data_IF_912324403763
#
_entry.id   IF_912324403763
#
_cell.length_a   1.000
_cell.length_b   1.000
_cell.length_c   1.000
_cell.angle_alpha   90.00
_cell.angle_beta   90.00
_cell.angle_gamma   90.00
#
_symmetry.space_group_name_H-M   'P 1'
#
loop_
_entity.id
_entity.type
_entity.pdbx_description
1 polymer ?
#
# COMPACT_ATOMS: atom_id res chain seq x y z
N UNK A 1 -25.56 41.20 -18.91
CA UNK A 1 -24.65 40.86 -17.63
C UNK A 1 -23.52 39.66 -18.14
N UNK A 2 -22.49 39.81 -18.26
CA UNK A 2 -21.56 38.89 -18.68
C UNK A 2 -21.52 37.76 -17.79
N UNK A 3 -21.77 36.43 -17.88
CA UNK A 3 -21.43 35.41 -16.64
C UNK A 3 -19.82 35.56 -17.11
N UNK A 4 -18.95 35.77 -16.34
CA UNK A 4 -17.39 34.85 -16.33
C UNK A 4 -17.83 33.74 -16.13
N UNK A 5 -17.69 32.79 -16.85
CA UNK A 5 -16.95 30.82 -16.50
C UNK A 5 -15.60 30.98 -15.98
N UNK A 6 -15.42 30.88 -15.08
CA UNK A 6 -14.16 30.53 -14.45
C UNK A 6 -13.83 28.92 -14.82
N UNK A 7 -12.55 28.95 -15.34
CA UNK A 7 -12.42 27.83 -15.71
C UNK A 7 -11.75 27.02 -14.53
N UNK A 8 -11.90 26.50 -13.92
CA UNK A 8 -10.89 25.76 -12.81
C UNK A 8 -10.26 24.87 -13.55
N UNK A 9 -8.78 25.64 -13.76
CA UNK A 9 -8.00 24.30 -13.81
C UNK A 9 -7.54 23.87 -12.74
N UNK A 10 -7.73 21.94 -12.77
CA UNK A 10 -7.33 21.70 -12.02
C UNK A 10 -5.91 21.00 -12.32
N UNK A 11 -4.99 21.57 -11.34
CA UNK A 11 -3.42 21.69 -11.46
C UNK A 11 -3.42 19.58 -10.60
N UNK A 12 -2.92 19.29 -11.36
CA UNK A 12 -2.45 17.53 -10.53
C UNK A 12 -1.50 17.84 -9.32
N UNK A 13 -1.92 17.36 -7.78
CA UNK A 13 -1.20 17.37 -6.50
C UNK A 13 -0.30 16.17 -6.35
N UNK A 14 0.88 16.37 -6.30
CA UNK A 14 2.05 15.57 -6.19
C UNK A 14 2.09 15.68 -4.49
N UNK A 15 2.27 14.03 -3.93
CA UNK A 15 2.33 14.49 -2.29
C UNK A 15 3.66 13.20 -2.53
N UNK A 16 5.27 13.23 -1.96
CA UNK A 16 6.07 12.21 -1.32
C UNK A 16 5.98 12.14 0.09
N UNK A 17 6.15 11.31 0.64
CA UNK A 17 6.43 10.75 2.26
C UNK A 17 7.49 9.62 2.28
N UNK A 18 8.83 10.45 2.64
CA UNK A 18 9.89 8.82 3.37
C UNK A 18 9.68 8.71 4.58
N UNK A 19 9.75 7.02 4.79
CA UNK A 19 9.80 6.59 6.04
C UNK A 19 11.25 5.77 6.19
N UNK A 20 11.15 5.99 7.93
CA UNK A 20 12.66 4.92 7.96
C UNK A 20 12.02 3.58 8.17
N UNK A 21 12.40 2.71 7.63
CA UNK A 21 12.15 1.53 8.58
C UNK A 21 13.59 0.87 9.28
N UNK A 22 12.69 0.73 10.68
CA UNK A 22 13.41 0.38 11.66
C UNK A 22 13.25 -1.09 12.38
N UNK A 23 14.32 -1.82 13.02
CA UNK A 23 14.06 -3.17 14.34
C UNK A 23 14.79 -2.68 15.37
N UNK A 24 14.56 -3.31 15.79
CA UNK A 24 14.65 -2.97 17.50
C UNK A 24 15.32 -1.53 17.84
N UNK A 25 14.48 -0.70 17.30
CA UNK A 25 15.20 0.69 17.02
C UNK A 25 16.03 1.66 15.81
N UNK A 26 16.82 0.35 15.57
CA UNK A 26 17.87 0.88 15.14
C UNK A 26 17.49 1.45 13.22
N UNK A 27 17.88 1.66 11.99
CA UNK A 27 17.14 1.91 10.85
C UNK A 27 18.32 0.98 10.42
N UNK A 28 17.66 0.56 9.61
CA UNK A 28 17.95 -0.78 8.61
C UNK A 28 17.40 -0.72 7.44
N UNK A 29 16.87 0.39 6.92
CA UNK A 29 16.43 0.68 5.62
C UNK A 29 15.46 1.61 5.45
N UNK A 30 14.87 2.30 4.32
CA UNK A 30 14.13 3.22 3.92
C UNK A 30 13.17 2.94 3.16
N UNK A 31 11.30 3.38 3.10
CA UNK A 31 10.72 3.58 2.25
C UNK A 31 10.15 4.88 1.33
N UNK A 32 9.69 5.01 0.26
CA UNK A 32 9.22 6.22 0.08
C UNK A 32 7.25 5.48 -0.65
N UNK A 33 6.72 6.20 -0.33
CA UNK A 33 5.55 6.48 -0.54
C UNK A 33 5.08 7.86 -1.00
N UNK A 34 5.17 7.41 -2.95
CA UNK A 34 4.53 8.72 -3.80
C UNK A 34 3.25 8.36 -4.00
N UNK A 35 2.27 10.02 -4.14
CA UNK A 35 0.92 9.62 -4.59
C UNK A 35 1.00 10.75 -5.54
N UNK A 36 0.39 10.63 -7.13
CA UNK A 36 0.11 11.97 -7.80
C UNK A 36 -1.68 11.63 -8.42
N UNK A 37 -2.29 12.79 -7.68
CA UNK A 37 -3.90 12.44 -8.26
C UNK A 37 -4.01 13.93 -9.35
N UNK A 38 -4.65 13.39 -10.23
CA UNK A 38 -4.97 14.08 -11.26
C UNK A 38 -6.56 13.82 -12.50
N UNK A 39 -7.12 14.90 -11.97
CA UNK A 39 -8.47 14.48 -12.67
C UNK A 39 -9.59 12.91 -12.38
N UNK A 40 -9.58 12.51 -11.26
CA UNK A 40 -9.93 11.72 -10.87
C UNK A 40 -8.91 10.25 -11.37
N UNK A 41 -7.70 10.66 -11.81
CA UNK A 41 -6.52 9.49 -11.86
C UNK A 41 -6.07 9.62 -10.71
N UNK A 42 -5.42 8.79 -9.96
CA UNK A 42 -4.52 8.56 -8.90
C UNK A 42 -3.75 7.14 -9.25
N UNK A 43 -2.26 7.63 -9.11
CA UNK A 43 -1.02 6.77 -9.08
C UNK A 43 -0.86 6.65 -7.84
N UNK A 44 -0.10 5.60 -7.01
CA UNK A 44 0.76 5.41 -6.34
C UNK A 44 1.82 4.54 -6.51
N UNK A 45 2.80 4.89 -5.74
CA UNK A 45 4.01 3.84 -5.98
C UNK A 45 4.51 3.82 -4.68
N UNK A 46 5.22 2.92 -4.03
CA UNK A 46 6.17 2.54 -2.91
C UNK A 46 7.00 1.80 -3.21
N UNK A 47 8.49 2.45 -3.19
CA UNK A 47 10.04 1.70 -2.81
C UNK A 47 10.51 2.01 -1.83
N UNK A 48 11.31 0.70 -1.55
CA UNK A 48 12.29 0.39 -0.43
C UNK A 48 13.11 -0.34 -0.46
N UNK A 49 13.57 -0.36 0.17
CA UNK A 49 15.27 -1.37 0.22
C UNK A 49 15.24 -1.16 1.99
N UNK A 50 15.52 -2.65 2.27
CA UNK A 50 15.67 -3.06 3.79
C UNK A 50 16.54 -3.83 3.56
N UNK A 51 17.75 -3.81 5.00
CA UNK A 51 18.90 -4.50 4.90
C UNK A 51 19.25 -4.75 6.48
N UNK A 52 18.86 -6.05 6.60
CA UNK A 52 19.26 -6.32 8.01
C UNK A 52 19.88 -7.71 8.42
N UNK A 53 20.49 -7.90 9.78
CA UNK A 53 20.87 -9.39 9.91
C UNK A 53 20.19 -10.09 10.43
N UNK A 54 18.84 -11.09 10.23
CA UNK A 54 18.37 -11.69 11.13
C UNK A 54 19.28 -13.13 11.48
N UNK A 55 19.12 -14.14 10.98
CA UNK A 55 19.88 -15.52 11.09
C UNK A 55 21.35 -15.20 10.21
N UNK A 56 20.77 -14.57 9.20
CA UNK A 56 21.69 -14.44 8.08
C UNK A 56 21.39 -12.91 7.22
N UNK A 57 22.07 -12.14 6.46
CA UNK A 57 22.57 -10.87 5.90
C UNK A 57 20.83 -10.63 4.62
N UNK A 58 20.14 -10.35 4.68
CA UNK A 58 19.12 -9.86 4.09
C UNK A 58 18.91 -8.37 3.11
N UNK A 59 18.92 -8.55 2.22
CA UNK A 59 18.99 -7.43 1.31
C UNK A 59 16.95 -7.77 0.88
N UNK A 60 16.21 -6.74 1.24
CA UNK A 60 14.93 -6.93 0.91
C UNK A 60 14.61 -5.56 -0.11
N UNK A 61 14.54 -5.53 -1.22
CA UNK A 61 14.19 -4.60 -2.44
C UNK A 61 12.22 -4.92 -2.45
N UNK A 62 11.63 -3.93 -2.38
CA UNK A 62 10.17 -3.72 -3.04
C UNK A 62 9.95 -2.40 -3.58
N UNK A 63 9.17 -2.75 -4.46
CA UNK A 63 8.34 -1.82 -5.37
C UNK A 63 6.36 -2.33 -5.52
N UNK A 64 6.28 -1.53 -5.06
CA UNK A 64 4.64 -1.42 -5.33
C UNK A 64 3.85 -0.58 -6.36
N UNK A 65 3.42 -0.74 -6.70
CA UNK A 65 2.30 0.42 -7.68
C UNK A 65 0.61 0.57 -7.82
N UNK A 66 0.08 1.07 -7.90
CA UNK A 66 -1.35 0.80 -8.16
C UNK A 66 -1.96 2.41 -9.01
N UNK A 67 -2.83 2.25 -9.34
CA UNK A 67 -3.80 3.09 -10.54
C UNK A 67 -5.21 3.29 -10.47
N UNK A 68 -5.58 4.34 -10.08
CA UNK A 68 -7.22 4.15 -9.69
C UNK A 68 -7.65 4.93 -10.79
N UNK A 69 -8.65 5.20 -11.55
CA UNK A 69 -9.61 6.01 -11.64
C UNK A 69 -11.36 6.18 -11.17
N UNK A 70 -11.53 7.07 -10.85
CA UNK A 70 -12.93 7.51 -10.19
C UNK A 70 -12.70 6.73 -8.94
N UNK A 71 -11.53 6.36 -8.28
CA UNK A 71 -12.03 6.10 -7.11
C UNK A 71 -12.15 4.06 -7.32
N UNK A 72 -12.01 4.01 -8.10
CA UNK A 72 -11.76 2.24 -8.62
C UNK A 72 -10.35 1.77 -9.08
N UNK A 73 -9.63 0.91 -8.67
CA UNK A 73 -8.40 0.44 -9.12
C UNK A 73 -8.59 -0.15 -10.29
N UNK A 74 -7.71 0.17 -10.78
CA UNK A 74 -7.63 0.10 -12.86
C UNK A 74 -6.64 -1.01 -12.83
N UNK A 75 -5.33 -0.90 -11.87
CA UNK A 75 -4.19 -2.30 -12.25
C UNK A 75 -3.20 -1.89 -10.88
N UNK A 76 -2.61 -2.96 -10.47
CA UNK A 76 -1.36 -2.77 -9.38
C UNK A 76 -0.70 -3.92 -9.59
N UNK A 77 0.24 -3.47 -8.68
CA UNK A 77 1.38 -5.01 -8.76
C UNK A 77 2.33 -4.86 -7.72
N UNK A 78 2.78 -5.85 -7.23
CA UNK A 78 3.97 -5.96 -6.45
C UNK A 78 5.42 -6.68 -6.69
N UNK A 79 6.38 -6.18 -6.55
CA UNK A 79 7.83 -6.72 -7.20
C UNK A 79 8.59 -6.99 -5.75
N UNK A 80 8.84 -7.81 -5.34
CA UNK A 80 9.73 -7.92 -3.96
C UNK A 80 11.41 -8.89 -4.87
N UNK A 81 11.88 -8.60 -4.77
CA UNK A 81 13.74 -9.35 -4.45
C UNK A 81 14.28 -9.38 -3.15
N UNK A 82 14.50 -10.67 -2.87
CA UNK A 82 15.73 -10.82 -1.83
C UNK A 82 16.42 -11.29 -1.61
N UNK A 83 18.19 -10.96 -1.47
CA UNK A 83 19.44 -10.90 -2.13
C UNK A 83 19.62 -11.32 -3.37
N UNK A 84 18.62 -10.19 -4.00
CA UNK A 84 18.66 -10.40 -6.02
C UNK A 84 17.78 -11.32 -6.50
N UNK A 85 17.25 -12.76 -5.47
CA UNK A 85 16.30 -13.03 -5.95
C UNK A 85 14.59 -12.84 -6.29
N UNK A 86 14.35 -12.53 -7.35
CA UNK A 86 12.54 -12.35 -7.26
C UNK A 86 12.26 -13.62 -5.94
N UNK A 87 10.94 -12.67 -5.53
CA UNK A 87 10.21 -13.48 -4.63
C UNK A 87 8.74 -13.34 -4.12
N UNK A 88 8.55 -12.09 -5.48
CA UNK A 88 7.02 -12.07 -5.70
C UNK A 88 6.78 -11.07 -6.69
N UNK A 89 6.05 -11.32 -7.84
CA UNK A 89 5.96 -10.51 -8.56
C UNK A 89 4.66 -10.81 -9.48
N UNK A 90 3.22 -10.17 -8.71
CA UNK A 90 1.70 -9.66 -8.52
C UNK A 90 1.64 -8.83 -9.58
N UNK A 91 0.27 -8.90 -9.94
CA UNK A 91 -0.40 -7.75 -10.67
C UNK A 91 -2.08 -8.73 -10.34
N UNK A 92 -2.95 -6.98 -10.23
CA UNK A 92 -4.47 -7.00 -10.20
C UNK A 92 -4.86 -5.91 -11.40
N UNK A 93 -5.42 -6.45 -12.08
CA UNK A 93 -5.73 -5.58 -13.31
C UNK A 93 -7.35 -5.86 -13.71
N UNK A 94 -8.19 -4.82 -13.65
CA UNK A 94 -9.62 -4.69 -13.88
C UNK A 94 -9.68 -5.36 -15.34
N UNK A 95 -10.92 -6.17 -15.78
CA UNK A 95 -10.90 -6.40 -16.84
C UNK A 95 -12.39 -6.65 -17.16
N UNK A 96 -12.95 -5.92 -18.39
CA UNK A 96 -14.77 -5.67 -18.94
C UNK A 96 -15.63 -5.73 -17.49
N UNK A 97 -15.55 -6.26 -15.88
CA UNK A 97 -16.70 -6.45 -14.93
C UNK A 97 -15.88 -7.46 -13.76
N UNK A 98 -14.49 -7.99 -14.20
CA UNK A 98 -13.49 -8.67 -12.49
C UNK A 98 -12.14 -7.89 -12.33
N UNK A 99 -11.91 -8.37 -12.21
CA UNK A 99 -10.58 -8.58 -11.62
C UNK A 99 -9.76 -9.67 -11.96
N UNK A 100 -8.67 -9.51 -12.64
CA UNK A 100 -7.91 -10.82 -12.99
C UNK A 100 -6.58 -10.31 -12.28
N UNK A 101 -6.29 -11.87 -11.36
CA UNK A 101 -4.88 -11.72 -10.74
C UNK A 101 -3.66 -12.87 -10.89
N UNK A 102 -2.19 -12.27 -11.39
CA UNK A 102 -1.39 -12.94 -11.99
C UNK A 102 -0.20 -13.19 -10.36
N UNK A 103 0.40 -14.74 -10.58
CA UNK A 103 1.46 -14.44 -9.11
C UNK A 103 2.19 -15.71 -9.37
N UNK A 104 3.42 -15.26 -10.41
CA UNK A 104 3.98 -15.74 -11.74
C UNK A 104 3.52 -16.84 -12.29
N UNK A 105 3.03 -18.22 -12.04
CA UNK A 105 2.79 -18.80 -13.18
C UNK A 105 0.41 -19.40 -12.63
N UNK A 106 0.23 -18.62 -11.80
CA UNK A 106 -0.92 -18.48 -10.78
C UNK A 106 -2.06 -17.71 -11.28
N UNK A 107 -3.00 -17.75 -12.10
CA UNK A 107 -3.88 -16.64 -12.44
C UNK A 107 -5.19 -16.84 -11.46
N UNK A 108 -5.76 -15.69 -11.19
CA UNK A 108 -7.22 -15.61 -10.07
C UNK A 108 -7.72 -15.11 -10.49
N UNK A 109 -9.25 -15.04 -10.36
CA UNK A 109 -10.63 -14.03 -10.38
C UNK A 109 -10.28 -13.03 -8.84
N UNK A 110 -10.85 -12.27 -8.66
CA UNK A 110 -11.86 -11.10 -7.63
C UNK A 110 -13.01 -10.76 -8.10
N UNK A 111 -14.16 -11.73 -7.36
CA UNK A 111 -15.39 -11.53 -8.14
C UNK A 111 -15.84 -10.04 -7.89
N UNK A 112 -15.26 -9.29 -6.88
CA UNK A 112 -15.71 -8.09 -6.25
C UNK A 112 -15.53 -7.40 -7.44
N UNK A 113 -17.16 -5.93 -7.23
CA UNK A 113 -17.48 -5.41 -8.36
C UNK A 113 -16.29 -4.40 -8.73
N UNK A 114 -15.95 -3.47 -7.35
CA UNK A 114 -14.59 -2.47 -7.72
C UNK A 114 -13.32 -2.66 -6.25
N UNK A 115 -12.67 -2.30 -6.63
CA UNK A 115 -11.53 -2.59 -5.44
C UNK A 115 -11.83 -0.85 -5.29
N UNK A 116 -11.78 -0.07 -4.21
CA UNK A 116 -11.64 1.25 -3.88
C UNK A 116 -11.07 1.53 -2.80
N UNK A 117 -10.36 0.45 -2.10
CA UNK A 117 -9.29 0.87 -1.08
C UNK A 117 -8.12 -0.32 -1.24
N UNK A 118 -7.10 -0.12 -1.15
CA UNK A 118 -6.01 -1.21 -1.20
C UNK A 118 -4.63 -0.51 0.04
N UNK A 119 -3.74 -1.63 0.52
CA UNK A 119 -2.91 -1.13 1.11
C UNK A 119 -2.26 -0.08 1.46
N UNK A 120 -2.02 0.66 -0.16
CA UNK A 120 -0.92 1.57 -0.57
C UNK A 120 -1.60 2.85 0.09
N UNK A 121 -3.32 3.40 -0.04
CA UNK A 121 -4.18 3.94 0.08
C UNK A 121 -3.75 4.33 1.82
N UNK A 122 -3.78 3.08 2.66
CA UNK A 122 -3.39 3.52 4.17
C UNK A 122 -1.84 4.44 4.27
N UNK A 123 -1.11 4.83 3.22
CA UNK A 123 -0.41 5.82 3.50
C UNK A 123 -1.01 7.14 2.99
N UNK A 124 -1.90 7.34 3.17
CA UNK A 124 -2.40 8.80 2.45
C UNK A 124 -3.63 9.06 2.90
N UNK A 125 -4.30 7.87 3.21
CA UNK A 125 -6.76 8.04 3.61
C UNK A 125 -6.38 7.26 4.90
N UNK A 126 -7.01 7.80 5.66
CA UNK A 126 -7.24 6.69 6.83
C UNK A 126 -8.39 5.95 7.08
N UNK A 127 -8.51 4.62 6.87
CA UNK A 127 -9.66 4.07 6.90
C UNK A 127 -10.30 3.90 8.29
N UNK A 128 -11.00 5.69 8.14
CA UNK A 128 -12.69 5.71 9.01
C UNK A 128 -13.33 4.70 8.68
N UNK A 129 -14.26 4.80 7.29
CA UNK A 129 -15.35 4.12 6.85
C UNK A 129 -15.00 3.13 6.44
N UNK A 130 -13.75 1.83 6.15
CA UNK A 130 -13.30 1.34 5.57
C UNK A 130 -13.62 -0.21 6.46
N UNK A 131 -13.64 -1.26 6.04
CA UNK A 131 -13.78 -2.37 7.27
C UNK A 131 -13.08 -3.44 6.41
N UNK A 132 -12.61 -3.32 5.25
CA UNK A 132 -11.83 -4.05 4.94
C UNK A 132 -10.65 -3.47 3.70
N UNK A 133 -9.71 -4.09 3.39
CA UNK A 133 -8.97 -3.55 2.19
C UNK A 133 -8.04 -4.42 1.59
N UNK A 134 -7.84 -4.34 0.01
CA UNK A 134 -7.63 -5.06 -0.93
C UNK A 134 -5.84 -4.67 -0.77
N UNK A 135 -5.21 -6.55 -0.19
CA UNK A 135 -3.68 -6.68 -0.47
C UNK A 135 -3.56 -7.04 -1.93
N UNK A 136 -2.42 -6.82 -2.55
CA UNK A 136 -1.99 -6.73 -3.18
C UNK A 136 -0.88 -7.88 -3.42
N UNK A 137 -0.47 -8.11 -2.15
CA UNK A 137 0.80 -9.02 -2.17
C UNK A 137 0.13 -10.93 -1.60
N UNK A 138 -1.20 -10.02 -0.94
CA UNK A 138 -1.97 -12.06 -0.94
C UNK A 138 -3.35 -11.72 -1.65
N UNK A 139 -3.61 -11.02 -2.67
CA UNK A 139 -4.23 -10.74 -3.77
C UNK A 139 -6.00 -11.30 -3.66
N UNK A 140 -5.68 -10.63 -2.27
CA UNK A 140 -7.04 -10.70 -1.73
C UNK A 140 -7.81 -9.59 -0.48
N UNK A 141 -8.89 -9.62 0.19
CA UNK A 141 -9.22 -8.67 0.68
C UNK A 141 -9.13 -9.09 2.35
N UNK A 142 -8.49 -8.04 3.23
CA UNK A 142 -8.31 -8.28 4.39
C UNK A 142 -9.07 -7.46 5.20
N UNK A 143 -8.90 -7.71 6.49
CA UNK A 143 -10.23 -6.96 7.51
C UNK A 143 -9.24 -6.25 8.31
N UNK A 144 -10.34 -4.71 8.66
CA UNK A 144 -9.65 -3.69 9.00
C UNK A 144 -9.98 -3.89 10.65
N UNK A 145 -9.39 -3.89 11.46
CA UNK A 145 -10.01 -3.68 12.96
C UNK A 145 -9.47 -2.38 13.41
N UNK A 146 -10.54 -1.50 13.85
CA UNK A 146 -9.93 -0.38 14.84
C UNK A 146 -9.74 -0.47 15.83
N UNK A 147 -8.53 -0.57 16.50
CA UNK A 147 -7.70 -0.93 17.86
C UNK A 147 -7.77 0.31 19.11
N UNK A 148 -7.35 1.30 18.30
CA UNK A 148 -7.56 2.36 18.48
C UNK A 148 -8.42 3.97 18.31
N UNK A 149 -8.04 5.20 19.03
CA UNK A 149 -8.34 6.45 17.83
C UNK A 149 -7.28 6.48 17.12
N UNK A 150 -7.76 6.70 15.78
CA UNK A 150 -6.41 6.74 14.66
C UNK A 150 -5.50 5.51 14.81
N UNK A 151 -6.11 4.22 14.99
CA UNK A 151 -5.24 3.24 15.14
C UNK A 151 -5.92 1.88 14.68
N UNK A 152 -5.37 1.17 13.26
CA UNK A 152 -5.75 0.41 13.11
C UNK A 152 -5.16 -0.73 12.91
N UNK A 153 -5.66 -2.27 13.08
CA UNK A 153 -5.31 -3.45 12.85
C UNK A 153 -5.66 -3.92 11.16
N UNK A 154 -4.83 -4.66 10.53
CA UNK A 154 -4.50 -5.67 9.56
C UNK A 154 -4.17 -6.60 9.32
N UNK A 155 -5.06 -7.64 9.76
CA UNK A 155 -4.63 -8.98 9.92
C UNK A 155 -4.78 -9.89 8.57
N UNK A 156 -3.29 -10.92 9.00
CA UNK A 156 -2.57 -11.39 7.27
C UNK A 156 -3.58 -12.68 7.66
N UNK A 157 -3.35 -13.17 6.20
CA UNK A 157 -3.97 -14.90 6.33
C UNK A 157 -2.82 -15.80 6.99
N UNK A 158 -1.77 -15.44 7.18
CA UNK A 158 -0.90 -16.44 7.85
C UNK A 158 -0.87 -16.32 9.19
N UNK A 159 -1.33 -15.29 10.18
CA UNK A 159 -1.83 -15.26 11.28
C UNK A 159 -0.47 -13.76 12.00
N UNK A 160 0.14 -13.35 11.29
CA UNK A 160 1.10 -12.15 11.49
C UNK A 160 -0.05 -10.67 11.31
N UNK A 161 -0.16 -10.07 11.45
CA UNK A 161 -0.62 -8.47 11.24
C UNK A 161 0.04 -7.39 11.18
N UNK A 162 -0.86 -6.29 10.77
CA UNK A 162 0.05 -4.94 10.91
C UNK A 162 -0.87 -4.07 11.46
N UNK A 163 -0.11 -3.00 12.20
CA UNK A 163 -0.84 -2.25 13.28
C UNK A 163 -0.33 -0.69 12.64
N UNK A 164 -1.41 0.24 12.21
CA UNK A 164 -1.56 1.55 11.50
C UNK A 164 -1.87 2.54 12.51
N UNK A 165 -1.06 4.02 12.21
CA UNK A 165 -0.99 4.98 13.24
C UNK A 165 -1.25 5.96 12.82
N UNK A 166 -2.10 6.84 12.90
CA UNK A 166 -2.65 8.09 12.22
C UNK A 166 -2.73 9.39 12.99
N UNK A 167 -2.13 10.12 12.10
CA UNK A 167 -2.37 11.77 12.39
C UNK A 167 -2.22 12.46 11.30
N UNK A 168 -3.71 13.50 11.83
CA UNK A 168 -4.29 14.46 10.59
C UNK A 168 -4.38 13.37 8.97
N UNK A 169 -5.40 12.32 9.26
CA UNK A 169 -5.16 11.62 8.40
C UNK A 169 -4.28 10.95 7.56
N UNK A 170 -2.88 10.81 7.52
CA UNK A 170 -2.07 10.89 7.79
C UNK A 170 -1.34 9.52 8.28
N UNK A 171 -0.98 8.32 7.71
CA UNK A 171 -0.07 7.26 8.37
C UNK A 171 1.34 7.77 8.97
N UNK A 172 1.69 7.66 10.86
CA UNK A 172 2.81 8.07 10.97
C UNK A 172 3.72 6.71 11.48
N UNK A 173 3.05 5.60 11.71
CA UNK A 173 4.07 4.37 12.00
C UNK A 173 2.88 3.43 11.23
N UNK A 174 3.50 2.01 11.30
CA UNK A 174 3.33 1.17 10.91
C UNK A 174 4.01 -0.27 11.54
N UNK A 175 3.38 -0.78 12.55
CA UNK A 175 4.39 -2.18 13.06
C UNK A 175 4.07 -3.26 12.70
N UNK A 176 5.03 -4.22 11.69
CA UNK A 176 4.60 -5.49 11.04
C UNK A 176 5.00 -6.41 11.98
N UNK A 177 3.71 -7.19 12.34
CA UNK A 177 4.07 -8.44 13.69
C UNK A 177 4.33 -9.07 12.92
N UNK A 178 5.36 -9.92 12.47
CA UNK A 178 6.04 -11.58 12.09
C UNK A 178 5.91 -12.23 13.50
N UNK A 179 5.72 -13.28 12.99
CA UNK A 179 6.13 -14.57 14.45
C UNK A 179 7.40 -14.71 14.84
N UNK A 180 8.57 -14.29 14.21
CA UNK A 180 9.71 -13.96 14.20
C UNK A 180 10.55 -12.98 14.58
N UNK A 181 9.59 -11.82 14.13
CA UNK A 181 10.53 -10.45 13.88
C UNK A 181 9.28 -9.39 14.01
N UNK A 182 9.99 -8.05 14.63
CA UNK A 182 8.50 -6.97 14.42
C UNK A 182 9.68 -5.97 13.09
N UNK A 183 9.37 -5.17 12.67
CA UNK A 183 9.48 -3.99 11.92
C UNK A 183 8.57 -2.87 11.68
N UNK A 184 9.67 -1.87 12.51
CA UNK A 184 8.79 -0.79 12.57
C UNK A 184 8.99 0.07 11.21
N UNK A 185 7.84 0.88 10.45
CA UNK A 185 7.93 1.77 9.47
C UNK A 185 7.09 3.04 10.15
N UNK A 186 8.17 4.23 10.23
CA UNK A 186 7.96 5.17 10.43
C UNK A 186 8.05 6.55 9.93
N UNK A 187 7.10 7.43 9.85
CA UNK A 187 7.54 8.72 8.89
C UNK A 187 9.06 9.23 9.46
N UNK A 188 10.04 10.07 8.49
CA UNK A 188 11.27 10.55 8.47
C UNK A 188 10.89 11.98 8.89
#
# INVERSE_FOLDING_TARGET
MFFFLSIAISHAQEKTVNYNVLRNGAVIGQMQFYQNNNNGEVFLKISSEVKTRLIFCINVKTEEGSHFKNGKLISSYVKRHVNGKEKANKTTQFTDSNYKTSDENKKGEIKQQYINYNLMLLYSKEPVSEDKVYSDSFQQFLTIKKTDNHSYRIELPDGNYNDYHFQNGICQKVELHHSLFTINIQKA
#
